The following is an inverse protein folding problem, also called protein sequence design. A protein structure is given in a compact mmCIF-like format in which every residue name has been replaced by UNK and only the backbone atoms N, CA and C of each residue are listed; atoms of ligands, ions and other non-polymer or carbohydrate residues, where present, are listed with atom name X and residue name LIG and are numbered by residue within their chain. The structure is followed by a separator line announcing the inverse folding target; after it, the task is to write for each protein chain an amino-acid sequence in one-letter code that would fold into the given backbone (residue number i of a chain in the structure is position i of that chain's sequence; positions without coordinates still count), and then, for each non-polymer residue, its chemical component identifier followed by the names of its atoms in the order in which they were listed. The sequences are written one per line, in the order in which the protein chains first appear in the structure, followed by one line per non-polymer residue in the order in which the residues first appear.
data_IF_334426334462
#
_entry.id   IF_334426334462
#
_cell.length_a   1.000
_cell.length_b   1.000
_cell.length_c   1.000
_cell.angle_alpha   90.00
_cell.angle_beta   90.00
_cell.angle_gamma   90.00
#
_symmetry.space_group_name_H-M   'P 1'
#
loop_
_entity.id
_entity.type
_entity.pdbx_description
1 polymer ?
#
# COMPACT_ATOMS: atom_id res chain seq x y z
N UNK A 1 -6.53 -10.62 4.28
CA UNK A 1 -6.84 -9.37 3.68
C UNK A 1 -5.36 -8.61 3.68
N UNK A 2 -4.98 -7.94 2.41
CA UNK A 2 -4.27 -7.11 2.28
C UNK A 2 -5.03 -5.77 3.28
N UNK A 3 -6.25 -5.32 2.78
CA UNK A 3 -6.93 -4.04 3.69
C UNK A 3 -6.75 -4.40 5.50
N UNK A 4 -6.26 -5.53 6.01
CA UNK A 4 -5.70 -5.46 7.15
C UNK A 4 -4.26 -4.32 7.72
N UNK A 5 -3.76 -4.17 6.92
CA UNK A 5 -2.70 -2.86 6.66
C UNK A 5 -3.02 -1.84 6.82
N UNK A 6 -4.53 -1.20 6.61
CA UNK A 6 -4.47 0.28 6.16
C UNK A 6 -5.77 0.30 7.57
N UNK A 7 -6.02 -0.52 7.85
CA UNK A 7 -6.60 -0.34 9.49
C UNK A 7 -5.40 -0.49 10.55
N UNK A 8 -4.56 -0.55 10.79
CA UNK A 8 -3.54 -0.25 11.81
C UNK A 8 -3.20 0.77 11.56
N UNK A 9 -2.86 1.71 10.32
CA UNK A 9 -2.81 3.15 9.93
C UNK A 9 -3.90 3.94 11.20
N UNK A 10 -5.15 3.60 10.57
CA UNK A 10 -6.65 4.13 11.45
C UNK A 10 -6.70 3.64 12.73
N UNK A 11 -6.20 2.72 13.33
CA UNK A 11 -6.35 2.46 14.71
C UNK A 11 -5.17 3.56 15.20
N UNK A 12 -4.45 3.70 14.26
CA UNK A 12 -3.54 5.02 15.14
C UNK A 12 -3.49 6.27 14.89
N UNK A 13 -4.78 6.50 14.36
CA UNK A 13 -5.24 7.78 13.98
C UNK A 13 -4.64 8.72 13.08
N UNK A 14 -4.47 7.81 12.03
CA UNK A 14 -3.29 8.03 10.65
C UNK A 14 -2.16 9.68 10.87
N UNK A 15 -1.80 8.90 12.03
CA UNK A 15 -0.42 9.57 11.92
C UNK A 15 1.04 8.71 11.33
N UNK A 16 2.17 9.60 11.54
CA UNK A 16 3.75 8.38 11.13
C UNK A 16 3.47 7.45 11.89
N UNK A 17 3.35 7.33 12.57
CA UNK A 17 3.62 5.69 13.70
C UNK A 17 2.85 4.77 12.99
N UNK A 18 1.44 5.21 12.58
CA UNK A 18 0.94 4.01 12.03
C UNK A 18 0.97 3.94 10.82
N UNK A 19 1.64 4.61 10.23
CA UNK A 19 2.59 4.07 8.84
C UNK A 19 3.73 3.08 8.42
N UNK A 20 4.08 3.86 9.84
CA UNK A 20 5.37 2.57 10.45
C UNK A 20 5.19 1.39 10.52
N UNK A 21 4.11 1.14 11.32
CA UNK A 21 3.75 -0.07 12.13
C UNK A 21 2.99 -0.95 10.77
N UNK A 22 2.24 -0.11 10.39
CA UNK A 22 1.88 -0.91 8.39
C UNK A 22 2.70 -1.59 7.72
N UNK A 23 3.59 -0.51 7.69
CA UNK A 23 5.10 -1.08 7.09
C UNK A 23 5.53 -1.96 8.10
N UNK A 24 6.11 -2.15 8.82
CA UNK A 24 6.62 -3.13 9.08
C UNK A 24 6.14 -4.44 9.37
N UNK A 25 4.15 -4.21 9.63
CA UNK A 25 3.63 -5.69 9.61
C UNK A 25 3.40 -6.18 8.74
N UNK A 26 3.37 -5.00 7.62
CA UNK A 26 3.07 -5.65 6.28
C UNK A 26 4.12 -7.04 6.08
N UNK A 27 5.60 -6.37 5.84
CA UNK A 27 6.75 -7.09 6.22
C UNK A 27 6.68 -8.19 6.31
N UNK A 28 6.02 -8.44 7.89
CA UNK A 28 5.77 -9.73 8.81
C UNK A 28 5.13 -10.66 8.24
N UNK A 29 3.73 -9.69 7.25
CA UNK A 29 2.66 -10.18 7.08
C UNK A 29 3.14 -11.41 5.01
N UNK A 30 3.97 -10.93 4.28
CA UNK A 30 4.80 -11.10 3.35
C UNK A 30 5.43 -12.49 4.08
N UNK A 31 6.41 -12.56 5.25
CA UNK A 31 6.85 -13.66 4.88
C UNK A 31 5.97 -15.18 5.46
N UNK A 32 4.31 -14.54 5.85
CA UNK A 32 3.75 -15.86 6.41
C UNK A 32 2.71 -16.27 5.01
N UNK A 33 2.53 -15.47 4.37
CA UNK A 33 1.58 -15.47 2.88
C UNK A 33 2.23 -15.10 1.73
N UNK A 34 3.39 -16.04 1.21
CA UNK A 34 3.19 -16.46 -0.17
C UNK A 34 2.67 -15.72 -0.88
N UNK A 35 1.33 -16.01 -1.37
CA UNK A 35 0.69 -16.02 -2.87
C UNK A 35 0.41 -14.34 -2.38
N UNK A 36 0.10 -13.58 -1.66
CA UNK A 36 0.31 -12.15 -1.16
C UNK A 36 1.07 -11.75 -0.90
N UNK A 37 2.34 -12.22 -0.63
CA UNK A 37 3.80 -11.95 -0.54
C UNK A 37 4.54 -10.48 -1.15
N UNK A 38 3.81 -10.30 -2.45
CA UNK A 38 4.47 -9.01 -2.86
C UNK A 38 3.35 -8.24 -3.03
N UNK A 39 1.91 -8.19 -2.60
CA UNK A 39 1.11 -7.35 -2.07
C UNK A 39 1.32 -6.55 -1.01
N UNK A 40 1.35 -7.68 0.08
CA UNK A 40 2.07 -7.27 1.23
C UNK A 40 3.15 -6.07 1.12
N UNK A 41 4.76 -6.82 0.42
CA UNK A 41 5.60 -5.67 0.19
C UNK A 41 5.27 -4.39 -0.45
N UNK A 42 4.54 -4.49 -1.44
CA UNK A 42 3.99 -3.13 -2.25
C UNK A 42 3.36 -2.13 -1.28
N UNK A 43 2.39 -2.45 -0.10
CA UNK A 43 1.66 -1.64 0.26
C UNK A 43 2.83 -1.32 1.62
N UNK A 44 3.70 -2.14 2.42
CA UNK A 44 4.41 -1.81 3.02
C UNK A 44 5.37 -0.53 2.54
N UNK A 45 5.81 -1.19 1.25
CA UNK A 45 6.83 0.19 0.83
C UNK A 45 6.02 1.10 0.54
N UNK A 46 4.92 1.78 0.24
CA UNK A 46 4.57 2.83 0.00
C UNK A 46 4.01 2.96 1.36
N UNK A 47 3.66 2.51 2.35
CA UNK A 47 3.27 2.89 3.67
C UNK A 47 4.99 3.33 4.63
N UNK A 48 5.95 2.91 4.26
CA UNK A 48 7.28 3.55 4.85
C UNK A 48 7.64 4.61 4.11
N UNK A 49 7.50 4.84 2.45
CA UNK A 49 8.04 6.03 2.03
C UNK A 49 7.54 6.98 2.54
N UNK A 50 6.26 7.37 2.74
CA UNK A 50 5.24 7.83 3.10
C UNK A 50 6.07 8.77 4.93
N UNK A 51 5.91 7.64 5.87
CA UNK A 51 6.72 7.75 7.00
C UNK A 51 7.58 7.98 7.42
N UNK A 52 8.67 8.14 6.08
CA UNK A 52 10.21 8.50 5.90
C UNK A 52 9.90 9.98 5.07
N UNK A 53 9.43 10.40 4.43
CA UNK A 53 9.00 11.83 4.05
C UNK A 53 8.37 12.73 4.71
N UNK A 54 8.11 11.99 5.76
CA UNK A 54 7.24 13.31 6.80
C UNK A 54 7.79 12.83 8.13
N UNK A 55 8.73 12.70 8.12
CA UNK A 55 9.07 12.00 9.81
C UNK A 55 10.40 13.40 10.63
N UNK A 56 10.44 14.46 9.76
CA UNK A 56 10.90 15.47 10.28
C UNK A 56 10.12 16.79 10.27
N UNK A 57 9.41 16.62 9.55
CA UNK A 57 7.74 17.78 9.09
C UNK A 57 6.74 17.64 9.61
N UNK A 58 5.51 18.70 10.05
CA UNK A 58 4.88 18.31 10.69
C UNK A 58 3.66 18.16 9.38
N UNK A 59 2.66 16.39 9.78
CA UNK A 59 1.84 15.97 9.17
C UNK A 59 0.76 17.01 8.79
N UNK A 60 0.63 17.69 7.82
CA UNK A 60 -0.79 17.99 7.96
C UNK A 60 -2.52 16.85 7.65
N UNK A 61 -2.99 17.01 8.14
CA UNK A 61 -4.51 16.14 8.38
C UNK A 61 -5.14 15.49 6.62
N UNK A 62 -4.94 16.83 5.85
CA UNK A 62 -5.01 16.25 4.63
C UNK A 62 -4.35 15.59 3.82
N UNK A 63 -3.06 15.83 4.20
CA UNK A 63 -2.19 14.56 3.53
C UNK A 63 -2.26 13.49 4.17
N UNK A 64 -2.48 13.23 5.13
CA UNK A 64 -2.29 11.81 5.76
C UNK A 64 -3.67 11.22 5.39
N UNK A 65 -4.96 12.14 5.10
CA UNK A 65 -6.25 11.25 4.53
C UNK A 65 -5.88 10.78 3.38
N UNK A 66 -5.14 11.73 2.60
CA UNK A 66 -5.17 10.99 1.10
C UNK A 66 -4.11 10.30 0.74
N UNK A 67 -3.16 9.95 1.76
CA UNK A 67 -2.64 8.92 1.64
C UNK A 67 -2.91 7.69 2.14
N UNK A 68 -3.79 7.57 3.32
CA UNK A 68 -4.59 6.75 3.63
C UNK A 68 -5.46 5.97 2.59
N UNK A 69 -6.55 7.04 2.07
CA UNK A 69 -7.77 6.86 1.23
C UNK A 69 -6.42 5.82 -0.42
N UNK A 70 -5.40 6.54 -1.02
CA UNK A 70 -4.61 5.73 -1.44
C UNK A 70 -3.83 4.25 -1.36
N UNK A 71 -3.84 4.27 -0.14
CA UNK A 71 -3.50 2.57 0.38
C UNK A 71 -4.52 2.14 0.56
N UNK A 72 -5.57 2.52 1.00
CA UNK A 72 -6.73 1.39 0.32
C UNK A 72 -7.27 0.94 -0.80
N UNK A 73 -6.88 2.25 -1.40
CA UNK A 73 -7.28 1.78 -3.21
C UNK A 73 -6.44 0.63 -3.69
N UNK A 74 -4.93 0.66 -2.75
CA UNK A 74 -4.04 -0.45 -3.18
C UNK A 74 -4.40 -1.81 -2.68
N UNK A 75 -5.11 -1.62 -1.41
CA UNK A 75 -5.27 -2.86 -0.62
C UNK A 75 -6.47 -3.09 -1.38
N UNK A 76 -7.53 -2.56 -1.94
CA UNK A 76 -8.84 -3.46 -2.51
C UNK A 76 -8.57 -3.83 -3.63
N UNK A 77 -8.01 -3.14 -4.46
CA UNK A 77 -7.33 -4.06 -6.15
C UNK A 77 -7.01 -5.09 -5.93
N UNK A 78 -5.77 -5.18 -4.95
CA UNK A 78 -4.89 -6.26 -4.47
C UNK A 78 -5.66 -7.22 -4.04
N UNK A 79 -6.53 -7.33 -2.74
CA UNK A 79 -7.40 -8.18 -2.39
C UNK A 79 -8.31 -8.91 -3.57
N UNK A 80 -9.39 -7.81 -3.92
CA UNK A 80 -9.97 -7.95 -5.40
C UNK A 80 -9.51 -9.02 -6.27
N UNK A 81 -8.46 -8.77 -6.57
CA UNK A 81 -7.25 -9.52 -7.45
C UNK A 81 -6.78 -10.92 -7.19
N UNK A 82 -6.55 -11.05 -5.61
CA UNK A 82 -6.20 -12.23 -4.86
C UNK A 82 -7.16 -13.10 -4.60
N UNK A 83 -8.25 -12.34 -4.61
CA UNK A 83 -9.92 -13.50 -4.43
C UNK A 83 -10.29 -14.24 -5.72
N UNK A 84 -9.93 -13.78 -7.16
CA UNK A 84 -9.78 -14.14 -8.40
C UNK A 84 -8.97 -15.33 -8.25
N UNK A 85 -9.33 -16.83 -8.96
CA UNK A 85 -8.41 -17.70 -9.56
C UNK A 85 -7.29 -17.46 -10.52
N UNK A 86 -7.71 -16.17 -11.00
CA UNK A 86 -7.32 -15.70 -12.23
C UNK A 86 -5.81 -15.07 -11.74
N UNK A 87 -4.35 -16.26 -12.43
CA UNK A 87 -3.04 -15.55 -12.28
C UNK A 87 -3.02 -13.96 -13.14
N UNK A 88 -3.01 -14.03 -14.32
CA UNK A 88 -2.72 -13.00 -14.95
C UNK A 88 -3.76 -11.79 -14.48
N UNK A 89 -5.17 -11.40 -13.71
CA UNK A 89 -5.30 -10.62 -13.20
C UNK A 89 -4.46 -10.52 -11.51
N UNK A 90 -4.14 -11.16 -11.14
CA UNK A 90 -3.26 -10.96 -9.85
C UNK A 90 -1.82 -10.20 -10.31
N UNK A 91 -1.43 -10.61 -11.21
CA UNK A 91 0.02 -9.63 -11.95
C UNK A 91 -0.69 -8.56 -12.62
N UNK A 92 -1.92 -8.16 -13.36
CA UNK A 92 -2.34 -6.82 -13.77
C UNK A 92 -2.52 -5.83 -12.65
N UNK A 93 -2.99 -6.29 -11.41
CA UNK A 93 -3.32 -5.93 -10.49
C UNK A 93 -1.78 -5.08 -9.63
N UNK A 94 -0.71 -6.08 -9.63
CA UNK A 94 0.41 -6.22 -9.30
C UNK A 94 0.97 -5.01 -9.89
N UNK A 95 1.28 -4.95 -10.92
CA UNK A 95 1.73 -4.06 -12.03
C UNK A 95 1.49 -3.17 -11.82
N UNK A 96 -0.38 -2.63 -11.90
CA UNK A 96 -0.92 -1.24 -11.69
C UNK A 96 -0.39 -0.49 -10.68
N UNK A 97 -0.26 -1.16 -9.23
CA UNK A 97 0.40 -0.63 -8.68
C UNK A 97 1.67 -0.26 -8.23
N UNK A 98 2.67 -1.06 -8.65
CA UNK A 98 3.65 -0.62 -8.85
C UNK A 98 3.97 0.70 -9.91
N UNK A 99 3.18 0.48 -10.54
CA UNK A 99 3.30 1.66 -11.51
C UNK A 99 2.76 2.90 -10.91
N UNK A 100 1.91 2.72 -10.21
CA UNK A 100 0.82 3.78 -9.51
C UNK A 100 2.14 4.83 -8.33
N UNK A 101 2.90 3.40 -7.79
CA UNK A 101 4.36 3.66 -7.06
C UNK A 101 5.20 4.66 -7.91
N UNK A 102 5.47 3.97 -8.77
CA UNK A 102 7.03 4.85 -9.84
C UNK A 102 7.04 6.32 -10.28
N UNK A 103 5.73 6.93 -9.75
CA UNK A 103 5.20 7.82 -10.70
C UNK A 103 5.00 8.21 -12.22
N UNK A 104 5.68 6.87 -12.84
CA UNK A 104 5.56 6.96 -13.67
C UNK A 104 4.13 7.29 -15.08
N UNK A 105 3.63 8.45 -15.07
CA UNK A 105 2.46 9.36 -15.74
C UNK A 105 2.94 8.58 -16.90
N UNK A 106 2.15 7.79 -17.15
CA UNK A 106 2.03 6.70 -18.60
C UNK A 106 1.64 8.51 -19.60
N UNK A 107 2.86 8.82 -20.02
CA UNK A 107 2.88 9.74 -20.96
C UNK A 107 2.47 8.56 -22.32
N UNK A 108 1.02 7.94 -22.37
CA UNK A 108 0.70 7.28 -23.46
C UNK A 108 1.25 8.60 -24.85
N UNK A 109 2.11 7.69 -25.45
CA UNK A 109 2.65 7.67 -26.83
C UNK A 109 1.04 8.00 -27.83
N UNK A 110 1.00 9.17 -28.67
CA UNK A 110 0.30 9.32 -29.86
C UNK A 110 0.98 8.92 -30.89
#
# INVERSE_FOLDING_TARGET
MLAAITNIIRDKGNAIPGYREAARTARQQATKDIERSVGYFLLGKAAQEFADAYCEEPLHADTAEQQLARLEGFACVLDEAFEAPDLQRRLEALSYVARAMSGDCATATT
#
